data_IF_859532476918
#
_entry.id   IF_859532476918
#
_cell.length_a   1.000
_cell.length_b   1.000
_cell.length_c   1.000
_cell.angle_alpha   90.00
_cell.angle_beta   90.00
_cell.angle_gamma   90.00
#
_symmetry.space_group_name_H-M   'P 1'
#
loop_
_entity.id
_entity.type
_entity.pdbx_description
1 polymer ?
#
# COMPACT_ATOMS: atom_id res chain seq x y z
N UNK A 1 -30.17 -19.83 -20.07
CA UNK A 1 -30.44 -20.23 -18.65
C UNK A 1 -29.30 -20.95 -17.81
N UNK A 2 -28.56 -20.09 -17.08
CA UNK A 2 -27.06 -20.05 -16.84
C UNK A 2 -27.18 -20.77 -15.72
N UNK A 3 -26.20 -22.10 -15.17
CA UNK A 3 -26.47 -23.05 -14.35
C UNK A 3 -25.63 -22.09 -13.41
N UNK A 4 -26.12 -21.13 -11.44
CA UNK A 4 -25.21 -20.94 -11.09
C UNK A 4 -24.20 -22.24 -10.18
N UNK A 5 -25.16 -23.02 -9.43
CA UNK A 5 -24.45 -24.61 -8.87
C UNK A 5 -25.45 -25.77 -9.34
N UNK A 6 -24.46 -26.63 -9.64
CA UNK A 6 -25.03 -28.02 -9.01
C UNK A 6 -24.53 -28.83 -7.51
N UNK A 7 -25.58 -29.55 -7.17
CA UNK A 7 -25.02 -30.05 -5.94
C UNK A 7 -25.62 -31.11 -5.50
N UNK A 8 -24.69 -32.46 -5.48
CA UNK A 8 -25.52 -33.85 -5.23
C UNK A 8 -25.15 -33.97 -3.69
N UNK A 9 -26.65 -34.40 -2.99
CA UNK A 9 -26.68 -34.30 -1.61
C UNK A 9 -26.51 -35.85 -1.18
N UNK A 10 -26.59 -35.73 0.27
CA UNK A 10 -26.15 -37.16 0.54
C UNK A 10 -27.11 -38.34 0.72
N UNK A 11 -28.45 -37.55 0.63
CA UNK A 11 -29.74 -38.39 -0.05
C UNK A 11 -29.53 -39.11 -1.50
N UNK A 12 -28.86 -38.70 -2.40
CA UNK A 12 -28.74 -38.99 -3.46
C UNK A 12 -29.27 -38.11 -4.56
N UNK A 13 -29.78 -36.89 -4.31
CA UNK A 13 -30.48 -36.37 -5.34
C UNK A 13 -29.13 -35.06 -5.71
N UNK A 14 -29.62 -34.73 -7.12
CA UNK A 14 -29.16 -33.27 -7.45
C UNK A 14 -29.78 -32.77 -7.93
N UNK A 15 -29.43 -31.49 -6.79
CA UNK A 15 -30.63 -29.89 -7.02
C UNK A 15 -29.34 -29.23 -7.81
N UNK A 16 -30.15 -28.56 -9.17
CA UNK A 16 -29.61 -27.48 -9.83
C UNK A 16 -30.21 -26.16 -9.78
N UNK A 17 -28.93 -25.13 -9.16
CA UNK A 17 -29.76 -23.55 -9.43
C UNK A 17 -29.35 -22.73 -10.48
N UNK A 18 -30.33 -22.27 -10.96
CA UNK A 18 -30.58 -21.24 -12.17
C UNK A 18 -30.88 -20.20 -12.20
N UNK A 19 -29.87 -19.14 -12.50
CA UNK A 19 -29.77 -17.44 -12.58
C UNK A 19 -31.00 -16.77 -12.39
N UNK A 20 -32.48 -17.54 -12.64
CA UNK A 20 -33.67 -16.77 -12.35
C UNK A 20 -34.17 -17.11 -11.63
N UNK A 21 -33.63 -18.12 -10.49
CA UNK A 21 -34.17 -18.41 -8.89
C UNK A 21 -35.25 -19.92 -9.61
N UNK A 22 -35.23 -20.57 -10.56
CA UNK A 22 -35.49 -22.20 -10.36
C UNK A 22 -34.47 -22.86 -10.27
N UNK A 23 -35.01 -24.09 -9.36
CA UNK A 23 -34.46 -24.92 -9.14
C UNK A 23 -35.05 -26.35 -9.80
N UNK A 24 -34.14 -26.85 -10.06
CA UNK A 24 -34.51 -28.52 -10.89
C UNK A 24 -33.28 -29.40 -9.95
N UNK A 25 -34.29 -30.16 -9.57
CA UNK A 25 -33.78 -31.84 -8.32
C UNK A 25 -34.18 -32.87 -9.30
N UNK A 26 -32.89 -33.48 -9.40
CA UNK A 26 -33.11 -34.75 -10.00
C UNK A 26 -32.75 -35.74 -8.45
N UNK A 27 -34.38 -36.71 -8.63
CA UNK A 27 -33.96 -37.38 -7.40
C UNK A 27 -33.24 -38.63 -7.95
N UNK A 28 -33.02 -39.28 -6.92
CA UNK A 28 -32.27 -40.97 -6.47
C UNK A 28 -32.88 -42.06 -8.18
N UNK A 29 -34.28 -42.02 -7.75
CA UNK A 29 -35.26 -42.76 -8.61
C UNK A 29 -35.12 -41.92 -10.42
N UNK A 30 -34.64 -41.43 -10.40
CA UNK A 30 -34.58 -40.64 -11.58
C UNK A 30 -35.86 -39.51 -11.79
N UNK A 31 -36.35 -39.63 -10.67
CA UNK A 31 -37.54 -38.19 -11.71
C UNK A 31 -37.65 -37.10 -11.04
N UNK A 32 -37.61 -36.02 -12.15
CA UNK A 32 -37.42 -34.53 -12.16
C UNK A 32 -38.31 -33.96 -11.58
N UNK A 33 -37.93 -32.99 -10.62
CA UNK A 33 -38.86 -32.11 -9.85
C UNK A 33 -38.46 -30.40 -10.29
N UNK A 34 -39.54 -29.40 -10.14
CA UNK A 34 -39.10 -28.27 -10.53
C UNK A 34 -39.95 -27.60 -9.65
N UNK A 35 -38.96 -26.80 -8.87
CA UNK A 35 -39.68 -25.68 -8.12
C UNK A 35 -39.10 -24.24 -8.44
N UNK A 36 -40.08 -23.20 -8.32
CA UNK A 36 -39.43 -21.77 -8.45
C UNK A 36 -39.61 -21.34 -6.89
N UNK A 37 -38.28 -20.51 -6.31
CA UNK A 37 -38.42 -20.16 -5.23
C UNK A 37 -38.96 -19.04 -5.02
N UNK A 38 -40.13 -18.75 -4.73
CA UNK A 38 -40.88 -17.33 -4.25
C UNK A 38 -39.77 -16.65 -3.55
N UNK A 39 -39.51 -15.56 -4.25
CA UNK A 39 -39.06 -14.37 -3.59
C UNK A 39 -40.05 -13.78 -2.58
N UNK A 40 -40.09 -14.22 -1.37
CA UNK A 40 -40.95 -13.18 -1.00
C UNK A 40 -40.76 -11.47 -1.26
N UNK A 41 -41.48 -11.38 -1.72
CA UNK A 41 -41.83 -9.63 -1.80
C UNK A 41 -41.08 -9.70 -0.05
N UNK A 42 -39.78 -9.08 0.21
CA UNK A 42 -39.05 -8.21 1.28
C UNK A 42 -40.25 -7.38 1.50
N UNK A 43 -40.50 -7.12 2.96
CA UNK A 43 -41.12 -5.88 3.59
C UNK A 43 -40.52 -4.57 3.64
N UNK A 44 -41.04 -3.57 3.07
CA UNK A 44 -40.15 -2.65 3.10
C UNK A 44 -39.04 -2.61 4.11
N UNK A 45 -37.95 -2.32 4.40
CA UNK A 45 -37.28 -2.31 5.37
C UNK A 45 -36.92 -1.21 6.61
N UNK A 46 -37.26 -1.86 7.14
CA UNK A 46 -37.18 -0.99 8.32
C UNK A 46 -36.28 -0.15 8.43
N UNK A 47 -36.44 1.21 9.26
CA UNK A 47 -35.27 2.20 9.22
C UNK A 47 -33.63 2.01 9.51
N UNK A 48 -33.96 0.82 10.78
CA UNK A 48 -32.65 0.31 11.33
C UNK A 48 -31.68 -0.16 10.10
N UNK A 49 -32.45 -1.31 9.46
CA UNK A 49 -31.87 -2.03 8.18
C UNK A 49 -31.51 -1.11 7.11
N UNK A 50 -32.24 -0.03 6.54
CA UNK A 50 -31.38 0.82 5.95
C UNK A 50 -30.23 1.55 6.48
N UNK A 51 -30.28 2.10 8.12
CA UNK A 51 -28.95 2.42 7.93
C UNK A 51 -28.26 1.72 8.53
N UNK A 52 -27.90 0.30 8.90
CA UNK A 52 -27.25 -0.68 8.93
C UNK A 52 -26.30 -0.93 7.13
N UNK A 53 -27.35 -1.09 6.36
CA UNK A 53 -26.61 -1.31 4.71
C UNK A 53 -26.15 0.07 4.53
N UNK A 54 -26.97 1.39 4.77
CA UNK A 54 -25.75 2.66 4.59
C UNK A 54 -24.37 2.38 5.39
N UNK A 55 -24.53 2.37 6.70
CA UNK A 55 -23.46 2.63 7.11
C UNK A 55 -21.78 1.34 7.14
N UNK A 56 -23.05 0.12 6.44
CA UNK A 56 -21.99 -0.51 5.66
C UNK A 56 -21.72 -0.41 4.63
N UNK A 57 -22.24 0.37 3.51
CA UNK A 57 -21.58 1.04 2.43
C UNK A 57 -20.96 2.15 2.38
N UNK A 58 -21.43 3.14 3.19
CA UNK A 58 -19.81 3.94 3.76
C UNK A 58 -18.71 3.45 4.21
N UNK A 59 -18.88 2.21 5.56
CA UNK A 59 -17.74 1.82 5.89
C UNK A 59 -16.41 1.07 4.87
N UNK A 60 -17.54 0.65 3.86
CA UNK A 60 -17.18 0.10 2.38
C UNK A 60 -16.40 1.27 2.20
N UNK A 61 -16.96 2.74 1.52
CA UNK A 61 -16.29 3.62 0.65
C UNK A 61 -15.21 4.05 1.13
N UNK A 62 -15.09 4.06 2.42
CA UNK A 62 -13.94 4.55 3.38
C UNK A 62 -12.93 3.30 3.54
N UNK A 63 -12.79 2.27 2.84
CA UNK A 63 -11.73 1.43 2.90
C UNK A 63 -10.81 1.54 1.22
N UNK A 64 -9.75 1.17 1.09
CA UNK A 64 -9.11 1.14 -0.12
C UNK A 64 -9.30 -0.04 -1.13
N UNK A 65 -9.47 0.59 -2.32
CA UNK A 65 -10.16 -0.47 -3.76
C UNK A 65 -8.96 -0.50 -4.59
N UNK A 66 -9.26 -1.07 -5.62
CA UNK A 66 -8.21 -1.31 -6.80
C UNK A 66 -7.78 -0.45 -7.10
N UNK A 67 -8.54 0.77 -6.96
CA UNK A 67 -8.13 1.81 -7.72
C UNK A 67 -7.60 2.91 -7.63
N UNK A 68 -7.45 2.44 -6.29
CA UNK A 68 -6.39 3.08 -5.12
C UNK A 68 -5.47 3.23 -5.40
N UNK A 69 -4.75 2.04 -6.42
CA UNK A 69 -3.51 1.32 -6.10
C UNK A 69 -2.78 1.70 -7.83
N UNK A 70 -4.10 1.82 -8.66
CA UNK A 70 -3.42 1.59 -9.94
C UNK A 70 -2.84 3.25 -10.54
N UNK A 71 -3.05 3.93 -9.81
CA UNK A 71 -2.02 5.10 -9.81
C UNK A 71 -0.50 5.21 -9.83
N UNK A 72 -0.12 4.54 -8.99
CA UNK A 72 1.52 3.53 -8.29
C UNK A 72 1.61 1.97 -9.48
N UNK A 73 1.87 2.64 -10.17
CA UNK A 73 2.53 1.24 -11.56
C UNK A 73 2.94 0.11 -10.76
N UNK A 74 3.47 0.09 -9.69
CA UNK A 74 3.83 -0.75 -8.97
C UNK A 74 3.25 -1.63 -8.21
N UNK A 75 2.43 -1.44 -7.86
CA UNK A 75 1.08 -1.92 -6.99
C UNK A 75 0.96 -3.16 -7.59
N UNK A 76 1.47 -4.57 -7.81
CA UNK A 76 0.71 -5.56 -8.09
C UNK A 76 -0.48 -5.61 -6.92
N UNK A 77 -1.92 -5.51 -7.30
CA UNK A 77 -2.68 -5.92 -6.72
C UNK A 77 -3.13 -6.59 -6.15
N UNK A 78 -2.80 -7.79 -6.66
CA UNK A 78 -2.78 -9.37 -6.30
C UNK A 78 -1.49 -10.15 -5.38
N UNK A 79 -1.16 -9.04 -4.50
CA UNK A 79 -0.20 -9.45 -3.89
C UNK A 79 -1.08 -9.96 -2.00
N UNK A 80 -0.53 -10.55 -1.26
CA UNK A 80 -0.96 -10.71 0.18
C UNK A 80 -1.09 -9.10 0.69
N UNK A 81 0.11 -8.64 0.93
CA UNK A 81 0.47 -6.79 1.09
C UNK A 81 -0.65 -5.73 1.09
N UNK A 82 -0.81 -6.08 -0.71
CA UNK A 82 -2.37 -5.37 -0.85
C UNK A 82 -3.85 -5.44 -0.45
N UNK A 83 -3.99 -7.14 0.16
CA UNK A 83 -5.27 -7.37 0.68
C UNK A 83 -5.26 -7.09 2.02
N UNK A 84 -4.16 -7.43 2.90
CA UNK A 84 -3.91 -6.67 3.96
C UNK A 84 -4.24 -5.53 4.55
N UNK A 85 -3.57 -4.52 3.32
CA UNK A 85 -3.85 -3.31 3.26
C UNK A 85 -5.02 -2.89 3.11
N UNK A 86 -6.24 -3.14 2.37
CA UNK A 86 -7.41 -2.98 1.89
C UNK A 86 -8.22 -3.08 3.13
N UNK A 87 -7.35 -4.15 3.67
CA UNK A 87 -8.44 -4.97 5.14
C UNK A 87 -8.68 -3.74 6.51
N UNK A 88 -7.17 -3.38 6.67
CA UNK A 88 -7.07 -2.57 8.01
C UNK A 88 -7.23 -1.20 7.73
N UNK A 89 -6.90 -0.72 6.43
CA UNK A 89 -6.56 0.84 6.13
C UNK A 89 -7.94 1.68 5.98
N UNK A 90 -8.25 2.95 6.79
CA UNK A 90 -9.37 3.76 6.50
C UNK A 90 -8.74 4.75 6.05
N UNK A 91 -9.52 5.46 4.78
CA UNK A 91 -9.60 6.53 4.01
C UNK A 91 -9.04 7.77 5.06
N UNK A 92 -10.32 8.02 6.08
CA UNK A 92 -9.85 9.08 6.67
C UNK A 92 -8.68 9.47 7.00
N UNK A 93 -7.60 8.29 7.23
CA UNK A 93 -6.26 8.48 8.24
C UNK A 93 -5.69 9.53 7.00
N UNK A 94 -6.02 9.81 5.64
CA UNK A 94 -5.56 10.70 4.82
C UNK A 94 -5.32 11.96 5.19
N UNK A 95 -6.56 12.02 6.47
CA UNK A 95 -6.80 13.87 6.68
C UNK A 95 -5.53 14.19 7.86
N UNK A 96 -5.07 13.07 8.27
CA UNK A 96 -3.93 13.26 9.70
C UNK A 96 -2.82 13.95 8.38
N UNK A 97 -1.67 14.61 10.06
CA UNK A 97 -0.29 14.73 9.43
C UNK A 97 0.49 13.53 9.13
N UNK A 98 1.32 13.49 8.60
CA UNK A 98 2.34 12.23 8.10
C UNK A 98 2.48 11.22 9.41
N UNK A 99 3.26 12.24 10.43
CA UNK A 99 3.55 11.37 11.54
C UNK A 99 2.42 10.67 12.28
N UNK A 100 1.01 11.14 12.48
CA UNK A 100 -0.45 10.70 13.05
C UNK A 100 -0.53 9.63 11.88
N UNK A 101 -0.85 9.76 10.96
CA UNK A 101 -1.09 8.92 9.27
C UNK A 101 -0.22 7.78 9.77
N UNK A 102 1.18 7.47 9.58
CA UNK A 102 1.60 6.58 10.01
C UNK A 102 1.70 5.94 11.25
N UNK A 103 1.64 6.66 12.39
CA UNK A 103 1.53 5.82 13.89
C UNK A 103 -0.20 5.19 13.75
N UNK A 104 -0.83 5.86 13.46
CA UNK A 104 -2.30 5.28 13.23
C UNK A 104 -2.64 3.99 12.59
N UNK A 105 -1.84 3.95 11.28
CA UNK A 105 -1.61 2.81 10.06
C UNK A 105 -1.14 1.74 10.77
N UNK A 106 -0.03 2.12 11.52
CA UNK A 106 1.03 1.05 11.60
C UNK A 106 0.36 0.53 12.95
N UNK A 107 -0.35 0.91 14.20
CA UNK A 107 -1.24 0.61 15.08
C UNK A 107 -2.68 -0.22 14.59
N UNK A 108 -3.54 0.10 13.55
CA UNK A 108 -4.23 -1.06 12.98
C UNK A 108 -3.70 -2.00 12.17
N UNK A 109 -2.22 -2.14 11.75
CA UNK A 109 -1.83 -3.28 11.16
C UNK A 109 -0.98 -4.20 12.55
N UNK A 110 -0.71 -3.65 13.57
CA UNK A 110 -0.38 -4.65 14.68
C UNK A 110 -1.95 -5.11 15.46
N UNK A 111 -3.40 -4.82 15.48
CA UNK A 111 -4.52 -5.25 15.61
C UNK A 111 -4.47 -6.00 14.59
N UNK A 112 -4.22 -6.26 13.13
CA UNK A 112 -4.64 -7.27 12.59
C UNK A 112 -3.57 -8.56 12.48
N UNK A 113 -2.74 -8.17 12.90
CA UNK A 113 -1.34 -9.22 13.11
C UNK A 113 -1.53 -10.09 14.01
N UNK A 114 -2.34 -9.26 15.36
CA UNK A 114 -2.96 -9.78 16.38
C UNK A 114 -3.81 -10.91 16.26
N UNK A 115 -4.68 -9.87 15.60
CA UNK A 115 -6.07 -10.94 14.83
C UNK A 115 -5.88 -12.27 14.34
N UNK A 116 -5.06 -12.62 13.68
CA UNK A 116 -4.78 -13.16 12.47
C UNK A 116 -3.85 -14.09 12.56
N UNK A 117 -2.75 -14.38 13.76
CA UNK A 117 -1.70 -14.92 14.32
C UNK A 117 -0.67 -14.58 13.74
N UNK A 118 -0.49 -13.82 12.45
CA UNK A 118 0.73 -14.20 11.86
C UNK A 118 1.87 -13.57 12.39
N UNK A 119 2.88 -15.08 12.02
CA UNK A 119 4.26 -15.22 12.82
C UNK A 119 5.31 -14.02 12.62
N UNK A 120 6.56 -13.91 13.47
CA UNK A 120 7.51 -13.12 12.96
C UNK A 120 8.66 -12.69 12.31
N UNK A 121 8.54 -13.63 11.38
CA UNK A 121 9.16 -13.84 9.98
C UNK A 121 8.89 -12.82 8.79
N UNK A 122 7.56 -13.61 8.48
CA UNK A 122 6.50 -13.11 7.35
C UNK A 122 6.24 -11.54 7.90
N UNK A 123 5.97 -11.65 9.52
CA UNK A 123 5.45 -10.17 9.92
C UNK A 123 6.68 -9.16 9.36
N UNK A 124 7.73 -9.24 9.37
CA UNK A 124 8.61 -8.01 9.24
C UNK A 124 8.63 -8.19 7.55
N UNK A 125 8.78 -8.96 6.66
CA UNK A 125 8.64 -8.78 5.10
C UNK A 125 7.20 -8.29 4.70
N UNK A 126 6.09 -8.21 5.46
CA UNK A 126 4.58 -7.82 4.97
C UNK A 126 4.91 -6.05 5.62
N UNK A 127 5.50 -6.06 7.15
CA UNK A 127 5.67 -4.89 7.51
C UNK A 127 6.25 -3.59 6.93
N UNK A 128 7.39 -4.59 5.95
CA UNK A 128 8.12 -3.52 5.25
C UNK A 128 7.35 -2.65 4.06
N UNK A 129 6.92 -4.23 3.59
CA UNK A 129 5.99 -3.64 2.26
C UNK A 129 4.98 -2.98 2.32
N UNK A 130 4.17 -2.84 3.15
CA UNK A 130 3.15 -2.15 4.01
C UNK A 130 4.21 -0.56 4.28
N UNK A 131 4.52 -0.62 5.41
CA UNK A 131 5.44 0.83 5.41
C UNK A 131 5.33 1.47 4.10
N UNK A 132 6.09 0.81 2.88
CA UNK A 132 6.65 1.29 1.27
C UNK A 132 5.22 2.23 0.84
N UNK A 133 4.30 1.07 1.10
CA UNK A 133 2.61 1.60 0.49
C UNK A 133 2.05 2.23 1.53
N UNK A 134 2.20 2.58 2.69
CA UNK A 134 1.84 3.55 3.59
C UNK A 134 2.86 4.97 3.13
N UNK A 135 3.43 5.09 2.69
CA UNK A 135 4.50 6.27 2.22
C UNK A 135 4.17 6.83 0.91
N UNK A 136 3.70 5.90 0.09
CA UNK A 136 3.32 6.56 -1.84
C UNK A 136 2.18 7.05 -1.49
N UNK A 137 1.33 5.60 -0.97
CA UNK A 137 -0.26 6.65 -0.87
C UNK A 137 -0.41 7.70 -0.30
N UNK A 138 0.43 8.05 0.89
CA UNK A 138 0.25 9.19 1.34
C UNK A 138 1.16 10.36 0.67
N UNK A 139 1.70 10.60 -0.04
CA UNK A 139 2.57 11.11 -1.29
C UNK A 139 1.74 11.52 -2.12
N UNK A 140 1.22 10.25 -2.94
CA UNK A 140 0.64 10.59 -4.28
C UNK A 140 -1.30 11.30 -3.39
N UNK A 141 -1.60 11.14 -2.07
CA UNK A 141 -2.73 11.58 -1.86
C UNK A 141 -2.59 12.97 -1.23
N UNK A 142 -1.43 13.26 -0.98
CA UNK A 142 -0.85 15.14 -1.14
C UNK A 142 -0.56 15.77 -2.06
N UNK A 143 -0.59 15.30 -3.06
CA UNK A 143 -0.46 15.86 -4.74
C UNK A 143 0.83 15.69 -4.66
N UNK A 144 1.75 14.65 -4.16
CA UNK A 144 3.08 14.15 -5.07
C UNK A 144 2.84 13.48 -6.26
N UNK A 145 2.82 14.38 -7.41
CA UNK A 145 2.86 13.32 -8.95
C UNK A 145 4.11 12.78 -9.29
N UNK A 146 3.62 12.20 -9.99
CA UNK A 146 4.96 11.75 -11.09
C UNK A 146 5.82 10.40 -9.84
N UNK A 147 5.59 9.72 -9.07
CA UNK A 147 6.20 9.07 -8.17
C UNK A 147 7.07 8.16 -8.93
N UNK A 148 8.18 7.79 -9.32
CA UNK A 148 8.75 6.38 -9.66
C UNK A 148 9.23 4.99 -8.47
N UNK A 149 8.34 4.32 -8.49
CA UNK A 149 8.87 3.65 -7.41
C UNK A 149 9.84 2.65 -7.71
N UNK A 150 10.61 2.07 -6.73
CA UNK A 150 11.36 0.73 -6.71
C UNK A 150 12.22 1.02 -8.25
N UNK A 151 12.67 2.21 -8.89
CA UNK A 151 13.67 2.69 -9.78
C UNK A 151 15.29 1.88 -9.39
N UNK A 152 15.72 1.58 -10.82
CA UNK A 152 17.46 1.89 -10.89
C UNK A 152 17.43 2.47 -11.88
N UNK A 153 18.34 3.50 -11.72
CA UNK A 153 18.25 4.71 -12.52
C UNK A 153 19.84 4.38 -13.53
N UNK A 154 19.64 4.53 -15.00
CA UNK A 154 20.72 3.65 -16.09
C UNK A 154 22.20 4.26 -15.22
N UNK A 155 22.07 5.22 -15.43
CA UNK A 155 23.92 5.78 -14.87
C UNK A 155 24.39 5.22 -13.78
N UNK A 156 23.45 4.30 -12.73
CA UNK A 156 23.89 3.66 -11.69
C UNK A 156 23.50 2.55 -11.60
N UNK A 157 24.46 1.27 -12.17
CA UNK A 157 24.45 0.35 -11.89
C UNK A 157 24.24 -0.18 -10.11
N UNK A 158 23.19 -1.03 -10.11
CA UNK A 158 23.12 -2.00 -8.36
C UNK A 158 22.36 -1.20 -7.52
N UNK A 159 22.18 0.32 -7.39
CA UNK A 159 21.33 0.55 -6.71
C UNK A 159 19.88 0.61 -7.15
N UNK A 160 19.12 0.22 -6.02
CA UNK A 160 17.37 0.11 -6.14
C UNK A 160 16.96 1.37 -5.46
N UNK A 161 16.23 2.06 -5.73
CA UNK A 161 15.50 3.14 -5.10
C UNK A 161 14.13 3.23 -4.67
N UNK A 162 13.50 3.26 -3.42
CA UNK A 162 12.25 2.89 -3.08
C UNK A 162 10.84 3.43 -4.28
N UNK A 163 11.69 4.82 -3.57
CA UNK A 163 11.40 5.74 -4.86
C UNK A 163 11.81 7.06 -5.56
N UNK A 164 12.19 7.23 -6.53
CA UNK A 164 12.65 8.75 -7.43
C UNK A 164 11.91 9.22 -7.96
N UNK A 165 11.69 11.39 -7.84
CA UNK A 165 11.28 12.06 -7.98
C UNK A 165 12.25 12.88 -9.22
N UNK A 166 11.32 13.45 -9.82
CA UNK A 166 12.08 14.60 -10.85
C UNK A 166 11.54 16.10 -10.69
N UNK A 167 12.24 16.78 -10.54
CA UNK A 167 12.34 18.35 -10.70
C UNK A 167 12.19 19.11 -11.73
N UNK A 168 11.56 20.11 -12.05
CA UNK A 168 12.10 20.83 -13.78
C UNK A 168 13.21 21.45 -13.48
N UNK A 169 13.95 21.44 -12.46
CA UNK A 169 15.41 21.92 -12.11
C UNK A 169 16.22 20.47 -12.61
N UNK A 170 15.71 20.07 -13.14
CA UNK A 170 16.19 18.21 -13.83
C UNK A 170 17.56 17.96 -12.25
N UNK A 171 16.39 18.17 -10.95
CA UNK A 171 17.22 17.84 -9.75
C UNK A 171 16.32 16.32 -9.47
N UNK A 172 17.33 15.26 -9.18
CA UNK A 172 16.42 14.02 -8.74
C UNK A 172 16.64 13.52 -6.96
N UNK A 173 15.59 13.69 -6.69
CA UNK A 173 15.64 13.33 -5.39
C UNK A 173 14.68 11.61 -5.25
N UNK A 174 15.99 10.99 -4.64
CA UNK A 174 15.68 10.01 -4.43
C UNK A 174 15.37 9.10 -2.82
N UNK A 175 14.72 8.50 -2.57
CA UNK A 175 14.04 7.92 -1.31
C UNK A 175 14.85 6.18 -1.12
N UNK A 176 15.05 5.83 -0.02
CA UNK A 176 14.98 4.26 0.06
C UNK A 176 13.74 4.53 1.98
N UNK A 177 13.03 3.49 1.84
CA UNK A 177 12.14 3.46 2.89
C UNK A 177 12.21 2.01 3.55
N UNK A 178 12.62 1.89 5.14
CA UNK A 178 12.91 1.00 6.55
C UNK A 178 12.39 1.26 7.34
N UNK A 179 11.58 0.17 8.04
CA UNK A 179 11.32 0.30 9.29
C UNK A 179 12.18 0.56 10.26
N UNK A 180 13.80 -0.08 10.06
CA UNK A 180 14.77 0.12 10.81
C UNK A 180 15.79 -0.10 9.67
N UNK A 181 17.36 0.78 10.00
CA UNK A 181 18.13 0.82 9.25
C UNK A 181 19.12 0.11 9.75
N UNK A 182 19.54 -0.31 11.00
CA UNK A 182 20.40 -1.21 11.43
C UNK A 182 21.99 -0.51 10.72
N UNK A 183 23.11 -1.30 9.92
CA UNK A 183 24.11 -1.20 9.42
C UNK A 183 23.82 -1.38 8.13
N UNK A 184 22.23 -1.20 7.63
CA UNK A 184 22.15 -1.57 5.82
C UNK A 184 22.14 -0.43 5.08
N UNK A 185 22.24 1.21 5.75
CA UNK A 185 22.54 2.33 5.58
C UNK A 185 24.10 2.60 4.90
N UNK A 186 24.67 1.73 5.47
CA UNK A 186 26.25 1.79 5.12
C UNK A 186 26.82 1.30 3.14
N UNK A 187 25.79 0.14 2.76
CA UNK A 187 25.67 0.19 1.27
C UNK A 187 25.12 0.91 0.90
N UNK A 188 24.20 1.99 0.98
CA UNK A 188 23.54 2.86 0.17
C UNK A 188 24.38 4.39 0.42
N UNK A 189 24.73 4.51 1.35
CA UNK A 189 25.90 5.44 1.70
C UNK A 189 27.04 5.39 0.76
N UNK A 190 27.35 4.32 0.10
CA UNK A 190 28.31 4.29 -0.32
C UNK A 190 28.48 4.64 -2.23
N UNK A 191 27.01 4.03 -2.68
CA UNK A 191 26.64 4.13 -3.48
C UNK A 191 26.19 5.34 -3.75
N UNK A 192 25.15 5.83 -3.06
CA UNK A 192 25.19 7.33 -3.38
C UNK A 192 26.16 8.54 -3.19
N UNK A 193 27.37 7.98 -2.23
CA UNK A 193 28.13 9.22 -2.38
C UNK A 193 28.94 9.60 -3.67
N UNK A 194 28.96 8.08 -4.90
CA UNK A 194 29.26 8.09 -6.32
C UNK A 194 28.35 8.97 -6.81
N UNK A 195 26.98 9.43 -6.79
CA UNK A 195 26.24 9.68 -7.20
C UNK A 195 26.74 11.15 -7.09
N UNK A 196 26.42 11.47 -5.84
CA UNK A 196 27.24 13.00 -5.37
C UNK A 196 28.15 13.74 -5.64
N UNK A 197 28.79 12.68 -6.64
CA UNK A 197 30.59 13.28 -7.27
C UNK A 197 29.82 13.79 -8.86
N UNK A 198 29.04 12.38 -9.11
CA UNK A 198 28.24 12.74 -10.47
C UNK A 198 27.30 13.99 -10.92
N UNK A 199 26.51 14.12 -10.13
CA UNK A 199 25.28 15.22 -9.61
C UNK A 199 25.38 15.89 -8.47
N UNK A 200 26.00 17.15 -7.94
CA UNK A 200 26.24 17.70 -7.11
C UNK A 200 24.39 17.77 -6.50
N UNK A 201 23.82 17.87 -7.05
CA UNK A 201 22.16 18.50 -7.11
C UNK A 201 21.29 17.43 -6.49
N UNK A 202 21.84 16.21 -6.71
CA UNK A 202 21.26 14.95 -6.13
C UNK A 202 21.00 14.95 -4.60
N UNK A 203 19.63 14.24 -4.46
CA UNK A 203 19.09 14.30 -3.09
C UNK A 203 18.64 12.73 -3.08
N UNK A 204 19.85 12.50 -1.66
CA UNK A 204 19.07 10.96 -1.26
C UNK A 204 18.88 11.47 0.42
N UNK A 205 17.45 10.53 0.41
CA UNK A 205 16.37 10.65 1.63
C UNK A 205 16.20 9.33 2.61
N UNK A 206 16.83 9.17 3.65
CA UNK A 206 16.15 7.25 4.05
C UNK A 206 15.20 8.14 5.46
N UNK A 207 13.78 7.21 5.32
CA UNK A 207 12.85 7.21 5.61
C UNK A 207 12.29 5.99 6.37
N UNK A 208 12.45 6.67 7.81
CA UNK A 208 12.05 5.29 8.73
C UNK A 208 11.65 5.66 9.99
N UNK A 209 10.59 4.48 10.65
CA UNK A 209 10.00 4.46 11.94
C UNK A 209 10.35 4.60 13.00
N UNK A 210 12.24 4.70 12.91
CA UNK A 210 13.25 4.24 14.26
C UNK A 210 13.58 5.79 14.53
N UNK A 211 13.25 6.13 15.78
CA UNK A 211 13.71 7.73 16.50
C UNK A 211 15.18 7.60 16.87
N UNK A 212 15.63 6.30 17.85
CA UNK A 212 17.37 6.11 17.63
C UNK A 212 18.01 5.89 16.57
N UNK A 213 17.64 5.25 15.99
CA UNK A 213 18.35 5.31 14.11
C UNK A 213 18.55 6.38 13.88
N UNK A 214 17.79 6.76 13.76
CA UNK A 214 17.63 8.60 13.25
C UNK A 214 18.44 9.94 13.46
N UNK A 215 18.36 9.49 15.54
CA UNK A 215 19.04 10.75 15.61
C UNK A 215 20.60 10.66 15.66
N UNK A 216 21.00 9.21 15.59
CA UNK A 216 22.15 8.42 15.90
C UNK A 216 22.63 8.99 14.25
N UNK A 217 22.04 8.80 13.11
CA UNK A 217 22.61 8.89 11.82
C UNK A 217 22.57 10.29 11.67
N UNK A 218 21.53 11.20 11.96
CA UNK A 218 21.77 12.38 11.48
C UNK A 218 22.75 13.12 12.43
N UNK A 219 23.66 12.74 13.36
CA UNK A 219 24.45 13.40 14.19
C UNK A 219 25.74 12.81 13.28
N UNK A 220 25.67 11.60 12.50
CA UNK A 220 26.49 11.53 12.30
C UNK A 220 27.23 12.21 10.34
N UNK A 221 25.71 12.35 10.39
CA UNK A 221 25.99 13.33 9.24
C UNK A 221 26.49 14.56 8.98
N UNK A 222 25.36 15.22 9.70
CA UNK A 222 26.14 16.87 10.52
C UNK A 222 27.50 16.95 10.75
N UNK A 223 28.07 15.51 11.57
CA UNK A 223 29.72 15.34 12.12
C UNK A 223 30.51 15.09 10.89
N UNK A 224 29.59 14.71 9.16
CA UNK A 224 30.52 14.55 8.06
C UNK A 224 31.14 13.23 8.32
N UNK A 225 30.73 12.40 9.42
CA UNK A 225 31.13 10.79 9.24
C UNK A 225 30.80 9.81 8.52
N UNK A 226 28.77 10.29 7.61
CA UNK A 226 28.17 10.17 6.78
C UNK A 226 28.15 11.00 5.51
N UNK A 227 28.67 9.83 4.42
CA UNK A 227 28.81 11.21 3.26
C UNK A 227 27.41 10.46 2.48
N UNK A 228 27.14 11.49 1.54
CA UNK A 228 25.85 11.19 0.44
C UNK A 228 24.34 11.30 0.89
N UNK A 229 24.08 10.84 1.64
CA UNK A 229 22.49 11.23 2.76
C UNK A 229 22.19 12.07 3.02
N UNK A 230 21.43 13.06 2.87
CA UNK A 230 20.96 14.70 3.27
C UNK A 230 20.42 14.56 4.28
N UNK A 231 19.33 13.38 4.77
CA UNK A 231 18.90 13.17 5.85
C UNK A 231 18.09 11.87 6.13
N UNK A 232 17.91 11.74 7.51
CA UNK A 232 17.31 10.50 7.56
C UNK A 232 16.01 11.48 8.40
N UNK A 233 14.93 10.84 8.17
CA UNK A 233 13.30 11.68 8.43
C UNK A 233 13.23 9.92 9.15
N UNK A 234 12.36 10.25 10.26
CA UNK A 234 11.71 9.68 11.55
C UNK A 234 9.99 10.13 10.94
N UNK A 235 9.48 8.97 10.45
CA UNK A 235 7.86 9.35 10.18
C UNK A 235 7.13 9.31 10.97
N UNK A 236 7.71 8.95 12.31
CA UNK A 236 6.99 8.75 13.54
C UNK A 236 7.51 10.37 14.43
N UNK A 237 7.65 10.82 14.40
CA UNK A 237 7.82 12.14 14.71
C UNK A 237 7.36 13.34 14.15
N UNK A 238 7.25 14.68 14.77
CA UNK A 238 7.13 15.68 14.10
C UNK A 238 7.51 16.73 12.89
N UNK A 239 8.92 16.22 12.57
CA UNK A 239 9.72 16.69 11.66
C UNK A 239 9.31 16.03 10.41
N UNK A 240 8.59 14.75 10.55
CA UNK A 240 8.16 14.18 9.15
C UNK A 240 7.65 15.61 8.60
N UNK A 241 6.43 15.69 9.17
CA UNK A 241 5.57 16.98 8.88
C UNK A 241 6.95 18.28 8.46
N UNK A 242 7.15 18.96 8.95
CA UNK A 242 8.20 19.85 8.00
C UNK A 242 9.04 19.50 6.86
N UNK A 243 9.36 18.12 6.95
CA UNK A 243 9.86 17.53 5.40
C UNK A 243 9.00 17.84 4.55
N UNK A 244 7.74 17.14 4.53
CA UNK A 244 6.71 16.59 4.03
C UNK A 244 6.48 18.23 3.40
N UNK A 245 6.12 19.15 4.25
CA UNK A 245 5.45 20.34 3.51
C UNK A 245 6.57 20.88 2.81
N UNK A 246 8.11 21.26 2.85
CA UNK A 246 8.97 21.20 1.80
C UNK A 246 8.76 20.49 0.80
N UNK A 247 8.21 19.44 1.22
CA UNK A 247 8.09 18.04 -0.59
C UNK A 247 7.21 18.64 -1.33
N UNK A 248 6.46 19.07 -0.69
CA UNK A 248 4.61 19.17 -1.30
C UNK A 248 4.70 20.48 -2.49
N UNK A 249 5.82 21.42 -1.75
CA UNK A 249 6.01 22.94 -2.28
C UNK A 249 6.89 22.64 -3.44
N UNK A 250 7.56 21.40 -4.04
CA UNK A 250 8.28 21.60 -5.02
C UNK A 250 7.50 20.70 -6.13
N UNK A 251 7.60 21.38 -7.40
CA UNK A 251 7.04 20.66 -8.43
C UNK A 251 7.66 19.81 -9.39
N UNK A 252 6.78 18.36 -9.32
CA UNK A 252 7.83 17.17 -9.87
C UNK A 252 7.70 16.82 -11.15
N UNK A 253 7.70 16.81 -12.29
CA UNK A 253 8.01 16.48 -13.61
C UNK A 253 7.45 15.16 -13.75
N UNK A 254 7.20 14.58 -15.54
CA UNK A 254 7.24 13.86 -15.65
C UNK A 254 8.71 13.04 -16.68
N UNK A 255 9.09 12.57 -16.00
CA UNK A 255 10.73 11.49 -16.63
C UNK A 255 10.69 11.68 -18.25
N UNK A 256 10.73 12.43 -18.47
CA UNK A 256 11.43 12.11 -20.41
C UNK A 256 11.86 10.36 -20.60
N UNK A 257 11.29 9.86 -21.12
CA UNK A 257 11.69 8.40 -22.05
C UNK A 257 13.15 8.06 -21.36
N UNK A 258 13.99 8.40 -20.55
CA UNK A 258 15.30 7.75 -20.40
C UNK A 258 15.17 6.60 -19.51
N UNK A 259 14.71 5.31 -20.55
CA UNK A 259 15.22 4.20 -20.19
C UNK A 259 15.11 3.74 -19.09
N UNK A 260 14.60 3.28 -18.21
CA UNK A 260 14.14 2.35 -16.61
C UNK A 260 14.27 1.03 -17.11
N UNK A 261 15.46 0.65 -16.99
CA UNK A 261 15.95 -0.46 -17.15
C UNK A 261 15.08 -1.67 -16.16
N UNK A 262 14.19 -2.03 -16.63
CA UNK A 262 13.56 -2.50 -15.71
C UNK A 262 14.15 -4.53 -15.96
N UNK A 263 15.04 -4.39 -15.06
CA UNK A 263 15.41 -6.14 -14.99
C UNK A 263 14.32 -7.65 -14.62
#
# INVERSE_FOLDING_TARGET
MAIITKKTCQNGNTYIYFSNGKIKTIHKDGTITWKTKRIFKTKKPTKDLNLKVFLFKERKSQMLNNQDFCNIQQFNTNIQTVEILKYFFNKDTFNLSVDKYMKTNHQQLNHYFNQNNIHSQSQKVIRGKINEYLILLYFQNKGITNLYPQVNLFFIPDIKFDLVLFTENKRIIAFNFKTCLRERYKQTMIEVQQLKKLDTRFEFYLLTNNEKETQRLNNKINQGKVQGINQVINLFSNSANDFLQNLITTQFIPFSNINIIKK
#
